data_IF_960440486015
#
_entry.id   IF_960440486015
#
_cell.length_a   1.000
_cell.length_b   1.000
_cell.length_c   1.000
_cell.angle_alpha   90.00
_cell.angle_beta   90.00
_cell.angle_gamma   90.00
#
_symmetry.space_group_name_H-M   'P 1'
#
loop_
_entity.id
_entity.type
_entity.pdbx_description
1 polymer ?
#
# COMPACT_ATOMS: atom_id res chain seq x y z
N UNK A 1 -3.77 -29.13 -28.38
CA UNK A 1 -4.02 -27.56 -27.74
C UNK A 1 -2.53 -27.20 -27.61
N UNK A 2 -1.92 -26.21 -27.81
CA UNK A 2 -0.82 -26.00 -27.46
C UNK A 2 -1.33 -25.23 -25.94
N UNK A 3 -0.90 -25.02 -25.06
CA UNK A 3 -0.92 -24.53 -24.04
C UNK A 3 -0.02 -22.67 -23.44
N UNK A 4 -0.52 -21.91 -24.11
CA UNK A 4 0.00 -21.04 -24.19
C UNK A 4 0.42 -20.84 -22.46
N UNK A 5 1.74 -20.59 -22.07
CA UNK A 5 1.96 -20.86 -20.61
C UNK A 5 2.24 -18.70 -20.54
N UNK A 6 3.09 -18.60 -21.25
CA UNK A 6 3.10 -16.77 -21.44
C UNK A 6 2.06 -15.97 -20.68
N UNK A 7 1.24 -16.63 -21.69
CA UNK A 7 -0.03 -15.62 -22.06
C UNK A 7 -0.87 -15.22 -20.37
N UNK A 8 -0.71 -16.92 -20.16
CA UNK A 8 -1.62 -16.98 -18.42
C UNK A 8 -0.62 -16.45 -17.47
N UNK A 9 0.61 -16.05 -17.68
CA UNK A 9 1.74 -15.42 -16.85
C UNK A 9 1.62 -14.04 -17.00
N UNK A 10 1.47 -13.68 -18.37
CA UNK A 10 1.55 -12.18 -18.65
C UNK A 10 -0.15 -11.82 -17.87
N UNK A 11 -1.20 -12.16 -18.09
CA UNK A 11 -2.69 -12.13 -17.06
C UNK A 11 -2.51 -12.45 -15.91
N UNK A 12 -1.80 -12.71 -14.95
CA UNK A 12 -1.77 -12.90 -13.84
C UNK A 12 -0.99 -11.89 -13.17
N UNK A 13 0.22 -11.61 -14.13
CA UNK A 13 1.18 -9.99 -13.51
C UNK A 13 0.24 -9.12 -14.00
N UNK A 14 -0.50 -8.87 -14.42
CA UNK A 14 -1.26 -7.68 -14.69
C UNK A 14 -2.44 -7.49 -14.02
N UNK A 15 -3.02 -8.49 -13.63
CA UNK A 15 -4.69 -8.50 -12.48
C UNK A 15 -3.52 -8.22 -11.26
N UNK A 16 -2.22 -8.99 -10.84
CA UNK A 16 -1.74 -8.40 -9.50
C UNK A 16 -1.27 -7.34 -9.27
N UNK A 17 -0.39 -6.37 -10.77
CA UNK A 17 -0.15 -5.59 -10.94
C UNK A 17 -1.48 -4.06 -10.60
N UNK A 18 -2.62 -4.51 -10.92
CA UNK A 18 -3.78 -3.83 -11.00
C UNK A 18 -4.58 -3.69 -9.27
N UNK A 19 -4.83 -4.73 -8.80
CA UNK A 19 -4.55 -5.04 -7.70
C UNK A 19 -4.12 -4.22 -6.64
N UNK A 20 -2.43 -4.25 -6.82
CA UNK A 20 -1.70 -4.03 -5.61
C UNK A 20 -1.56 -2.25 -5.85
N UNK A 21 -1.71 -2.11 -7.33
CA UNK A 21 -1.80 -0.58 -7.31
C UNK A 21 -3.21 0.01 -6.61
N UNK A 22 -3.93 -0.74 -6.75
CA UNK A 22 -5.64 -0.11 -6.55
C UNK A 22 -5.33 -0.20 -4.67
N UNK A 23 -4.34 -0.45 -4.16
CA UNK A 23 -4.22 -1.14 -2.67
C UNK A 23 -3.57 -0.16 -2.30
N UNK A 24 -2.22 0.34 -3.39
CA UNK A 24 -1.27 1.37 -2.60
C UNK A 24 -2.06 2.86 -3.27
N UNK A 25 -2.26 3.00 -4.26
CA UNK A 25 -2.99 4.37 -4.26
C UNK A 25 -4.08 4.49 -2.97
N UNK A 26 -5.00 3.43 -3.13
CA UNK A 26 -5.89 3.72 -1.57
C UNK A 26 -5.78 3.68 -0.30
N UNK A 27 -4.24 3.01 -0.10
CA UNK A 27 -3.83 3.49 1.71
C UNK A 27 -2.80 4.70 1.29
N UNK A 28 -2.47 5.34 0.51
CA UNK A 28 -2.19 6.42 0.44
C UNK A 28 -3.10 7.61 0.59
N UNK A 29 -4.26 7.36 0.03
CA UNK A 29 -5.25 8.39 0.25
C UNK A 29 -5.73 8.38 1.39
N UNK A 30 -6.07 7.23 1.86
CA UNK A 30 -6.47 6.74 3.54
C UNK A 30 -5.59 7.88 4.47
N UNK A 31 -4.25 7.70 4.35
CA UNK A 31 -3.04 8.31 5.32
C UNK A 31 -3.07 9.71 4.55
N UNK A 32 -3.07 10.19 3.52
CA UNK A 32 -3.34 11.76 3.15
C UNK A 32 -4.75 12.14 4.28
N UNK A 33 -5.94 11.46 3.81
CA UNK A 33 -7.33 12.02 4.50
C UNK A 33 -7.20 11.74 6.18
N UNK A 34 -6.55 10.85 6.79
CA UNK A 34 -6.26 10.59 7.98
C UNK A 34 -5.31 11.68 8.34
N UNK A 35 -4.04 12.49 8.17
CA UNK A 35 -2.91 13.27 8.30
C UNK A 35 -3.73 14.93 8.34
N UNK A 36 -4.32 14.90 7.06
CA UNK A 36 -5.16 16.14 7.67
C UNK A 36 -6.30 16.27 8.76
N UNK A 37 -6.99 15.10 8.86
CA UNK A 37 -8.02 14.87 9.93
C UNK A 37 -7.67 14.85 11.74
N UNK A 38 -6.06 15.33 11.87
CA UNK A 38 -5.59 15.10 12.76
C UNK A 38 -6.00 16.45 13.66
N UNK A 39 -5.90 15.80 15.40
CA UNK A 39 -6.61 17.00 15.66
C UNK A 39 -5.41 17.14 17.57
N UNK A 40 -5.32 18.17 17.68
CA UNK A 40 -4.64 18.63 19.23
C UNK A 40 -5.82 18.19 20.15
N UNK A 41 -5.33 17.59 20.82
CA UNK A 41 -6.32 17.61 22.70
C UNK A 41 -5.50 17.70 23.75
N UNK A 42 -5.92 17.97 25.26
CA UNK A 42 -5.26 18.05 25.68
C UNK A 42 -4.98 16.48 26.48
N UNK A 43 -5.22 15.86 26.00
CA UNK A 43 -4.95 14.36 26.61
C UNK A 43 -3.50 13.88 25.73
N UNK A 44 -3.69 14.10 25.06
CA UNK A 44 -2.54 13.50 24.05
C UNK A 44 -1.02 13.28 25.01
N UNK A 45 -0.44 12.46 24.57
CA UNK A 45 0.89 12.11 25.04
C UNK A 45 2.13 13.31 24.59
N UNK A 46 3.08 13.64 25.99
CA UNK A 46 3.83 14.89 25.38
C UNK A 46 4.48 14.90 24.07
N UNK A 47 4.89 13.96 23.54
CA UNK A 47 5.40 13.15 22.22
C UNK A 47 4.85 13.25 20.92
N UNK A 48 3.23 13.37 21.20
CA UNK A 48 2.54 13.03 20.00
C UNK A 48 2.04 14.50 19.12
N UNK A 49 1.81 14.03 17.97
CA UNK A 49 2.24 15.18 16.79
C UNK A 49 0.60 15.56 17.11
N UNK A 50 -0.42 14.57 17.41
CA UNK A 50 -1.94 14.58 17.06
C UNK A 50 -2.72 13.43 16.82
N UNK A 51 -4.17 13.55 17.52
CA UNK A 51 -4.86 12.32 17.44
C UNK A 51 -6.15 12.26 16.11
N UNK A 52 -6.56 11.23 15.42
CA UNK A 52 -7.86 10.78 14.83
C UNK A 52 -8.86 9.78 15.35
N UNK A 53 -9.79 9.82 15.23
CA UNK A 53 -10.94 9.16 15.91
C UNK A 53 -11.46 8.55 14.35
N UNK A 54 -11.40 7.17 14.47
CA UNK A 54 -12.62 6.42 13.20
C UNK A 54 -13.25 5.46 13.98
N UNK A 55 -14.52 5.48 12.73
CA UNK A 55 -15.59 4.61 13.23
C UNK A 55 -15.03 3.46 11.81
N UNK A 56 -15.17 2.19 11.80
CA UNK A 56 -15.01 1.30 11.01
C UNK A 56 -16.03 -0.35 11.65
N UNK A 57 -16.98 -0.64 10.57
CA UNK A 57 -17.41 -2.36 10.75
C UNK A 57 -17.79 -2.49 12.64
N UNK A 58 -18.36 -1.12 12.94
CA UNK A 58 -18.68 -0.91 13.91
C UNK A 58 -18.01 -1.05 15.09
N UNK A 59 -16.94 -0.57 14.93
CA UNK A 59 -15.75 -0.43 16.29
C UNK A 59 -15.33 0.95 16.05
N UNK A 60 -14.51 1.59 16.59
CA UNK A 60 -13.93 2.64 16.93
C UNK A 60 -12.40 2.97 17.53
N UNK A 61 -11.64 3.44 16.23
CA UNK A 61 -10.11 3.83 16.55
C UNK A 61 -9.76 4.78 16.55
N UNK A 62 -9.25 4.70 17.60
CA UNK A 62 -7.96 6.05 18.20
C UNK A 62 -6.57 5.81 17.82
N UNK A 63 -6.56 6.61 16.73
CA UNK A 63 -5.13 6.86 16.05
C UNK A 63 -4.23 7.86 16.83
N UNK A 64 -2.82 7.66 17.21
CA UNK A 64 -1.93 8.75 18.00
C UNK A 64 -1.12 8.34 16.54
N UNK A 65 -0.58 10.37 16.31
CA UNK A 65 0.57 10.07 15.29
C UNK A 65 1.30 11.16 16.20
N UNK A 66 2.86 10.29 15.93
CA UNK A 66 4.11 10.52 16.48
C UNK A 66 4.81 10.84 14.89
N UNK A 67 5.60 12.16 15.02
CA UNK A 67 6.69 12.75 13.88
C UNK A 67 8.03 12.05 13.40
N UNK A 68 8.20 11.59 15.19
CA UNK A 68 9.45 11.09 14.91
C UNK A 68 9.27 9.59 16.35
N UNK A 69 10.15 8.43 16.10
CA UNK A 69 9.86 7.25 17.24
C UNK A 69 9.77 8.03 18.69
N UNK A 70 8.40 7.44 19.64
CA UNK A 70 8.81 7.59 21.06
C UNK A 70 9.55 7.22 21.37
N UNK A 71 9.88 7.09 22.53
CA UNK A 71 10.49 6.49 23.63
C UNK A 71 10.69 4.89 24.37
N UNK A 72 9.52 4.64 23.71
CA UNK A 72 8.75 3.88 23.98
C UNK A 72 7.89 2.75 22.65
N UNK A 73 8.48 2.62 21.66
CA UNK A 73 7.78 1.38 20.49
C UNK A 73 8.09 0.35 20.83
N UNK A 74 6.26 -0.09 20.46
CA UNK A 74 5.97 -1.61 20.41
C UNK A 74 6.45 -2.37 19.86
N UNK A 75 6.55 -3.72 20.56
CA UNK A 75 7.50 -4.50 19.52
C UNK A 75 6.71 -4.77 18.34
N UNK A 76 5.17 -4.84 18.56
CA UNK A 76 4.43 -5.14 17.09
C UNK A 76 4.13 -4.03 16.36
N UNK A 77 4.54 -3.72 14.93
CA UNK A 77 4.67 -2.72 14.46
C UNK A 77 4.01 -3.09 12.72
N UNK A 78 2.85 -2.53 12.18
CA UNK A 78 2.50 -2.75 10.99
C UNK A 78 2.90 -1.84 9.96
N UNK A 79 3.83 -2.27 9.29
CA UNK A 79 4.19 -0.90 8.40
C UNK A 79 3.76 -1.43 7.06
N UNK A 80 2.89 0.01 6.09
CA UNK A 80 2.02 -0.14 5.00
C UNK A 80 2.92 0.14 3.97
N UNK A 81 4.07 -0.97 3.92
CA UNK A 81 4.95 -0.77 2.39
C UNK A 81 4.70 -1.73 1.03
N UNK A 82 3.58 -3.03 1.64
CA UNK A 82 3.97 -3.90 0.92
C UNK A 82 3.44 -3.77 -1.07
N UNK A 83 2.36 -2.85 -0.52
CA UNK A 83 1.52 -2.49 -1.54
C UNK A 83 2.28 -1.77 -2.51
N UNK A 84 2.80 -0.53 -1.87
CA UNK A 84 3.48 0.07 -3.46
C UNK A 84 4.95 -0.86 -3.69
N UNK A 85 5.96 -1.69 -2.86
CA UNK A 85 6.62 -2.84 -3.29
C UNK A 85 6.04 -3.23 -4.28
N UNK A 86 5.32 -4.01 -4.19
CA UNK A 86 4.35 -5.02 -4.82
C UNK A 86 3.88 -4.54 -6.31
N UNK A 87 3.14 -3.22 -6.25
CA UNK A 87 2.97 -2.57 -7.69
C UNK A 87 4.40 -2.28 -8.40
N UNK A 88 5.60 -1.90 -7.71
CA UNK A 88 6.71 -1.23 -8.30
C UNK A 88 7.46 -2.90 -9.29
N UNK A 89 7.36 -4.14 -7.94
CA UNK A 89 7.87 -5.22 -8.58
C UNK A 89 7.29 -5.63 -9.51
N UNK A 90 6.20 -5.56 -9.33
CA UNK A 90 5.02 -6.07 -10.60
C UNK A 90 4.99 -5.42 -11.84
N UNK A 91 5.35 -4.46 -11.81
CA UNK A 91 5.21 -3.22 -13.02
C UNK A 91 7.02 -3.46 -13.58
N UNK A 92 7.69 -3.73 -13.02
CA UNK A 92 8.78 -3.80 -13.42
C UNK A 92 8.86 -5.68 -14.12
N UNK A 93 8.36 -6.23 -13.65
CA UNK A 93 7.96 -7.51 -14.17
C UNK A 93 6.80 -7.53 -15.71
N UNK A 94 6.46 -7.15 -15.48
CA UNK A 94 5.39 -6.54 -16.94
C UNK A 94 5.87 -6.02 -17.53
N UNK A 95 6.88 -5.11 -17.42
CA UNK A 95 7.91 -3.95 -18.18
C UNK A 95 8.97 -5.16 -19.28
N UNK A 96 9.36 -6.22 -18.47
CA UNK A 96 10.29 -7.14 -19.03
C UNK A 96 9.11 -8.06 -19.97
N UNK A 97 8.47 -8.61 -19.30
CA UNK A 97 7.59 -9.74 -19.59
C UNK A 97 6.73 -8.94 -21.23
N UNK A 98 6.34 -8.19 -21.06
CA UNK A 98 5.53 -7.76 -22.54
C UNK A 98 6.49 -6.79 -23.37
N UNK A 99 7.47 -6.50 -22.85
CA UNK A 99 8.12 -5.43 -23.79
C UNK A 99 9.91 -5.74 -24.73
N UNK A 100 10.40 -6.87 -23.54
CA UNK A 100 11.80 -7.99 -23.77
C UNK A 100 10.98 -9.24 -24.49
N UNK A 101 10.41 -10.07 -23.40
CA UNK A 101 9.73 -11.25 -24.00
C UNK A 101 8.65 -11.71 -24.46
N UNK A 102 7.68 -10.49 -24.79
CA UNK A 102 6.47 -10.47 -25.73
C UNK A 102 7.29 -9.70 -26.87
N UNK A 103 8.34 -8.96 -27.44
CA UNK A 103 8.93 -8.51 -28.22
C UNK A 103 8.92 -9.14 -30.00
N UNK A 104 8.74 -10.19 -29.79
CA UNK A 104 8.87 -11.18 -30.88
C UNK A 104 7.30 -11.54 -31.45
N UNK A 105 5.74 -11.33 -30.60
CA UNK A 105 5.19 -11.62 -30.61
C UNK A 105 4.26 -10.36 -31.61
N UNK A 106 5.19 -9.21 -31.94
CA UNK A 106 4.34 -8.35 -32.43
C UNK A 106 5.02 -7.80 -33.67
N UNK A 107 5.85 -8.64 -34.31
CA UNK A 107 6.60 -8.49 -35.52
C UNK A 107 6.75 -9.71 -36.50
#
# INVERSE_FOLDING_TARGET
MNFDYLEWIEFMFRWFHVIAGIAWIGSSFYFIALDLSLRKSSSLPKEAHGEAWQVHGGGFYNLVKYLVAPNHLPDHLTWFKWEAYATWITGAALFILVYYLGAELYL
#
